data_IF_804167968675
#
_entry.id   IF_804167968675
#
_cell.length_a   1.000
_cell.length_b   1.000
_cell.length_c   1.000
_cell.angle_alpha   90.00
_cell.angle_beta   90.00
_cell.angle_gamma   90.00
#
_symmetry.space_group_name_H-M   'P 1'
#
loop_
_entity.id
_entity.type
_entity.pdbx_description
1 polymer ?
#
# COMPACT_ATOMS: atom_id res chain seq x y z
N UNK A 1 -4.32 -10.61 -25.75
CA UNK A 1 -4.06 -9.93 -24.91
C UNK A 1 -4.73 -9.67 -24.14
N UNK A 2 -4.89 -9.96 -22.96
CA UNK A 2 -5.52 -9.58 -21.46
C UNK A 2 -6.00 -7.91 -21.67
N UNK A 3 -6.84 -7.75 -21.79
CA UNK A 3 -7.25 -6.06 -21.80
C UNK A 3 -6.80 -5.16 -20.37
N UNK A 4 -7.06 -6.20 -19.56
CA UNK A 4 -6.81 -5.38 -18.52
C UNK A 4 -6.17 -6.12 -17.32
N UNK A 5 -5.34 -5.47 -16.62
CA UNK A 5 -4.35 -6.39 -15.54
C UNK A 5 -5.60 -6.58 -14.20
N UNK A 6 -5.13 -7.30 -13.89
CA UNK A 6 -6.52 -7.86 -12.17
C UNK A 6 -5.79 -7.46 -11.17
N UNK A 7 -7.23 -6.13 -10.96
CA UNK A 7 -7.01 -5.82 -9.34
C UNK A 7 -7.04 -6.39 -8.47
N UNK A 8 -6.16 -6.77 -7.27
CA UNK A 8 -6.65 -7.35 -6.23
C UNK A 8 -6.44 -6.51 -4.90
N UNK A 9 -7.24 -6.78 -3.95
CA UNK A 9 -7.62 -6.15 -3.14
C UNK A 9 -6.85 -6.37 -1.92
N UNK A 10 -5.75 -6.02 -1.15
CA UNK A 10 -4.93 -6.13 0.62
C UNK A 10 -5.39 -5.63 1.57
N UNK A 11 -5.89 -6.26 2.68
CA UNK A 11 -7.05 -5.42 3.76
C UNK A 11 -5.94 -5.86 4.65
N UNK A 12 -5.98 -4.96 5.95
CA UNK A 12 -5.85 -5.16 7.44
C UNK A 12 -6.04 -4.14 8.36
N UNK A 13 -6.83 -5.24 9.33
CA UNK A 13 -8.31 -4.53 9.95
C UNK A 13 -7.34 -4.55 11.77
N UNK A 14 -7.48 -3.76 12.36
CA UNK A 14 -6.74 -3.45 13.51
C UNK A 14 -7.68 -2.58 14.98
N UNK A 15 -7.48 -3.25 15.60
CA UNK A 15 -8.16 -2.48 17.09
C UNK A 15 -7.30 -1.93 17.85
N UNK A 16 -7.47 -0.58 18.64
CA UNK A 16 -6.90 -0.40 19.58
C UNK A 16 -7.53 1.11 20.67
N UNK A 17 -7.07 1.06 21.21
CA UNK A 17 -7.54 2.15 22.17
C UNK A 17 -7.83 3.58 21.93
N UNK A 18 -7.09 4.26 21.95
CA UNK A 18 -6.85 5.68 21.66
C UNK A 18 -6.76 6.09 20.38
N UNK A 19 -7.71 6.95 19.61
CA UNK A 19 -7.37 7.44 18.31
C UNK A 19 -6.77 8.89 18.48
N UNK A 20 -5.83 9.50 19.15
CA UNK A 20 -5.29 10.07 19.39
C UNK A 20 -4.15 10.30 18.34
N UNK A 21 -3.29 9.25 18.28
CA UNK A 21 -2.35 8.49 16.94
C UNK A 21 -2.88 8.25 15.82
N UNK A 22 -4.13 8.04 15.33
CA UNK A 22 -4.87 7.76 14.02
C UNK A 22 -4.10 7.95 12.66
N UNK A 23 -3.54 9.10 12.68
CA UNK A 23 -3.59 9.91 11.41
C UNK A 23 -1.83 9.01 11.23
N UNK A 24 -0.93 9.10 12.27
CA UNK A 24 0.56 7.97 12.39
C UNK A 24 -0.05 6.74 12.03
N UNK A 25 -0.45 6.41 12.81
CA UNK A 25 -0.87 4.54 12.50
C UNK A 25 -1.16 4.42 10.80
N UNK A 26 -2.44 4.96 10.08
CA UNK A 26 -2.76 5.12 9.26
C UNK A 26 -1.12 5.08 8.02
N UNK A 27 -0.87 5.88 8.75
CA UNK A 27 0.81 5.94 7.63
C UNK A 27 1.80 4.81 7.96
N UNK A 28 1.98 4.13 9.29
CA UNK A 28 2.68 2.82 9.26
C UNK A 28 2.44 1.84 8.59
N UNK A 29 0.72 1.87 8.84
CA UNK A 29 -0.25 0.43 7.81
C UNK A 29 -0.10 1.04 6.61
N UNK A 30 -0.24 1.94 5.88
CA UNK A 30 0.05 1.73 4.47
C UNK A 30 1.40 0.98 3.79
N UNK A 31 2.33 2.01 4.71
CA UNK A 31 3.65 1.25 4.10
C UNK A 31 3.87 -0.37 4.87
N UNK A 32 3.33 -0.65 5.87
CA UNK A 32 3.16 -2.32 6.36
C UNK A 32 2.60 -3.23 5.00
N UNK A 33 1.33 -2.47 4.76
CA UNK A 33 0.79 -3.50 3.89
C UNK A 33 1.08 -3.34 2.25
N UNK A 34 2.08 -2.43 2.32
CA UNK A 34 2.32 -1.72 0.69
C UNK A 34 3.98 -2.62 0.73
N UNK A 35 4.72 -3.45 2.05
CA UNK A 35 5.66 -4.10 1.87
C UNK A 35 5.25 -5.19 1.94
N UNK A 36 4.02 -5.33 2.49
CA UNK A 36 3.80 -6.77 2.33
C UNK A 36 3.15 -7.57 0.99
N UNK A 37 2.60 -6.43 -0.02
CA UNK A 37 2.19 -6.26 -1.17
C UNK A 37 3.22 -6.82 -1.80
N UNK A 38 4.57 -6.33 -1.83
CA UNK A 38 5.45 -6.04 -2.79
C UNK A 38 6.44 -7.39 -2.36
N UNK A 39 6.04 -8.02 -1.35
CA UNK A 39 6.55 -9.53 -1.33
C UNK A 39 6.08 -10.34 -1.80
N UNK A 40 4.88 -10.29 -1.99
CA UNK A 40 3.78 -11.24 -3.29
C UNK A 40 3.84 -10.40 -4.55
N UNK A 41 4.71 -9.67 -4.84
CA UNK A 41 4.82 -9.33 -6.49
C UNK A 41 4.04 -8.47 -6.48
N UNK A 42 3.18 -7.79 -5.70
CA UNK A 42 2.14 -6.28 -6.18
C UNK A 42 2.63 -4.97 -5.88
N UNK A 43 2.44 -4.22 -6.51
CA UNK A 43 2.60 -2.76 -6.60
C UNK A 43 1.02 -2.04 -6.43
N UNK A 44 1.07 -0.94 -5.19
CA UNK A 44 -0.01 -0.27 -5.44
C UNK A 44 -0.67 0.50 -7.06
N UNK A 45 -1.63 0.39 -7.09
CA UNK A 45 -2.16 1.27 -7.91
C UNK A 45 -2.61 2.64 -7.51
N UNK A 46 -2.25 3.84 -7.94
CA UNK A 46 -1.58 4.66 -7.26
C UNK A 46 -3.27 5.88 -7.35
N UNK A 47 -3.86 5.25 -8.64
CA UNK A 47 -4.99 6.03 -9.22
C UNK A 47 -6.15 5.78 -8.25
N UNK A 48 -5.50 5.06 -7.22
CA UNK A 48 -6.89 4.56 -5.80
C UNK A 48 -6.47 4.31 -4.85
N UNK A 49 -6.78 5.75 -4.65
CA UNK A 49 -6.41 6.05 -2.74
C UNK A 49 -6.82 4.56 -2.08
N UNK A 50 -5.59 4.80 -0.73
CA UNK A 50 -5.81 3.77 0.19
C UNK A 50 -7.12 4.20 0.94
N UNK A 51 -8.18 3.20 1.05
CA UNK A 51 -9.09 2.88 1.62
C UNK A 51 -9.45 2.83 3.52
N UNK A 52 -9.75 3.70 4.07
CA UNK A 52 -9.05 3.73 5.45
C UNK A 52 -10.50 4.40 6.24
N UNK A 53 -11.78 3.17 6.85
CA UNK A 53 -12.17 3.15 7.63
C UNK A 53 -12.62 2.98 9.24
N UNK A 54 -13.17 3.85 10.06
CA UNK A 54 -12.43 3.58 11.21
C UNK A 54 -14.08 3.75 11.99
N UNK A 55 -13.94 2.70 13.10
CA UNK A 55 -15.68 2.62 13.83
C UNK A 55 -14.94 2.48 15.08
N UNK A 56 -15.90 3.15 15.96
CA UNK A 56 -15.97 2.84 17.58
C UNK A 56 -16.94 1.29 17.76
N UNK A 57 -16.19 0.96 18.93
CA UNK A 57 -17.13 -0.70 18.81
C UNK A 57 -18.05 -0.36 19.90
N UNK A 58 -17.61 0.79 20.78
CA UNK A 58 -18.60 0.99 22.64
C UNK A 58 -17.46 0.56 23.49
N UNK A 59 -16.72 -0.05 23.29
CA UNK A 59 -15.01 -0.02 24.50
C UNK A 59 -13.89 -0.03 23.34
N UNK A 60 -13.82 0.33 21.92
CA UNK A 60 -12.50 -0.17 21.57
C UNK A 60 -12.54 1.19 20.06
N UNK A 61 -11.68 1.44 19.50
CA UNK A 61 -11.99 1.83 18.40
C UNK A 61 -11.12 0.75 17.60
N UNK A 62 -11.62 0.51 16.22
CA UNK A 62 -11.13 -0.53 15.07
C UNK A 62 -11.14 -0.10 13.81
N UNK A 63 -10.15 -0.17 12.80
CA UNK A 63 -9.76 0.44 11.64
C UNK A 63 -9.99 -0.97 10.80
N UNK A 64 -10.51 -0.67 9.08
CA UNK A 64 -10.38 -1.40 8.36
C UNK A 64 -9.33 -0.81 7.37
N UNK A 65 -8.42 -0.93 6.62
CA UNK A 65 -7.75 -0.38 5.34
C UNK A 65 -7.90 -1.45 4.17
N UNK A 66 -7.85 -0.51 3.22
CA UNK A 66 -7.65 -1.75 1.88
C UNK A 66 -7.22 -0.60 0.78
N UNK A 67 -5.76 -1.78 0.54
CA UNK A 67 -4.74 -0.92 -0.65
C UNK A 67 -5.23 -1.93 -1.93
N UNK A 68 -5.57 -1.32 -3.10
CA UNK A 68 -5.55 -2.18 -4.37
C UNK A 68 -3.98 -2.10 -5.03
N UNK A 69 -3.84 -3.37 -5.52
CA UNK A 69 -2.49 -4.04 -6.31
C UNK A 69 -2.35 -4.46 -7.42
N UNK A 70 -1.54 -4.73 -8.37
CA UNK A 70 -1.50 -5.19 -9.62
C UNK A 70 -0.51 -5.96 -9.69
N UNK A 71 -0.24 -7.47 -9.89
CA UNK A 71 0.66 -8.13 -10.12
C UNK A 71 1.55 -7.65 -11.34
N UNK A 72 3.23 -7.33 -10.70
CA UNK A 72 4.01 -7.13 -11.91
C UNK A 72 5.49 -8.32 -11.89
N UNK A 73 5.17 -9.22 -10.72
CA UNK A 73 6.49 -9.65 -10.32
C UNK A 73 7.31 -9.58 -8.76
N UNK A 74 7.57 -10.64 -8.21
CA UNK A 74 8.64 -10.09 -6.94
C UNK A 74 9.82 -9.48 -7.01
N UNK A 75 10.69 -9.74 -7.95
CA UNK A 75 11.46 -8.50 -7.80
C UNK A 75 11.28 -7.47 -8.40
N UNK A 76 10.19 -7.14 -9.84
CA UNK A 76 9.82 -5.91 -10.04
C UNK A 76 9.26 -5.05 -9.27
N UNK A 77 8.37 -5.69 -8.38
CA UNK A 77 7.46 -4.98 -7.33
C UNK A 77 8.43 -4.25 -6.05
N UNK A 78 9.73 -4.73 -6.14
CA UNK A 78 10.61 -3.82 -5.10
C UNK A 78 11.15 -2.82 -5.34
N UNK A 79 10.85 -2.50 -6.85
CA UNK A 79 11.95 -1.54 -8.03
C UNK A 79 10.47 -0.49 -8.55
N UNK A 80 9.50 -0.87 -8.12
CA UNK A 80 8.56 -0.20 -8.83
C UNK A 80 8.11 1.12 -7.69
N UNK A 81 7.25 1.73 -7.49
CA UNK A 81 6.48 2.55 -6.91
C UNK A 81 5.38 2.24 -6.82
N UNK A 82 4.41 2.20 -7.72
CA UNK A 82 3.64 1.60 -8.26
C UNK A 82 2.73 1.84 -9.72
N UNK A 83 1.43 1.83 -10.05
CA UNK A 83 1.03 1.79 -11.48
C UNK A 83 0.45 2.59 -11.40
N UNK A 84 0.28 4.00 -12.31
CA UNK A 84 -0.74 4.92 -12.70
C UNK A 84 -0.87 5.19 -14.33
N UNK A 85 -2.22 5.43 -14.50
CA UNK A 85 -2.92 4.91 -15.95
C UNK A 85 -2.32 4.08 -16.71
N UNK A 86 -2.09 3.15 -16.13
CA UNK A 86 -2.11 1.78 -16.84
C UNK A 86 -0.41 1.34 -16.98
N UNK A 87 0.64 2.34 -16.35
CA UNK A 87 1.71 2.12 -16.62
C UNK A 87 2.51 2.06 -15.58
N UNK A 88 3.79 1.42 -15.16
CA UNK A 88 4.57 1.57 -13.70
C UNK A 88 5.44 2.71 -13.49
N UNK A 89 5.40 3.16 -12.76
CA UNK A 89 6.09 4.05 -12.24
C UNK A 89 7.57 3.75 -11.80
N UNK A 90 8.70 3.71 -12.02
CA UNK A 90 9.88 3.43 -11.34
C UNK A 90 9.44 4.15 -9.47
N UNK A 91 10.55 2.86 -9.25
CA UNK A 91 10.71 3.78 -7.70
C UNK A 91 12.20 4.44 -7.81
N UNK A 92 11.28 6.04 -7.54
CA UNK A 92 13.04 7.08 -8.18
C UNK A 92 14.03 6.39 -6.86
N UNK A 93 15.31 5.72 -6.72
CA UNK A 93 16.24 5.72 -6.37
C UNK A 93 16.94 6.80 -5.63
N UNK A 94 17.20 7.35 -4.59
CA UNK A 94 18.11 8.83 -5.04
C UNK A 94 19.32 8.73 -5.33
N UNK A 95 19.58 9.60 -6.32
CA UNK A 95 21.28 9.26 -6.61
C UNK A 95 22.19 8.58 -5.52
N UNK A 96 23.02 7.42 -6.02
CA UNK A 96 23.74 7.28 -4.88
C UNK A 96 24.87 7.74 -5.32
N UNK A 97 25.00 9.08 -3.97
CA UNK A 97 26.16 9.81 -3.66
C UNK A 97 27.04 9.10 -3.99
N UNK A 98 28.00 9.23 -5.21
CA UNK A 98 29.33 8.93 -5.28
C UNK A 98 30.33 9.21 -3.91
N UNK A 99 30.49 8.25 -3.00
CA UNK A 99 31.32 8.14 -2.04
C UNK A 99 32.53 7.78 -3.16
N UNK A 100 33.40 9.07 -2.88
CA UNK A 100 34.58 9.97 -3.40
C UNK A 100 35.47 9.60 -2.38
#
# INVERSE_FOLDING_TARGET
MTTHKKIKRFQVSVEFLDDSDLIRIKNQYINLLTSQMKDKGYVPVLDIDPAFSVEFTGETWKFLMTIHGVYVGKKKAWDTLGMTQGKLTPRTQAPKSKML
#
